data_IF_062173693827
#
_entry.id   IF_062173693827
#
_cell.length_a   1.000
_cell.length_b   1.000
_cell.length_c   1.000
_cell.angle_alpha   90.00
_cell.angle_beta   90.00
_cell.angle_gamma   90.00
#
_symmetry.space_group_name_H-M   'P 1'
#
loop_
_entity.id
_entity.type
_entity.pdbx_description
1 polymer ?
#
# COMPACT_ATOMS: atom_id res chain seq x y z
N UNK A 1 -21.27 38.50 -17.85
CA UNK A 1 -20.79 39.38 -17.33
C UNK A 1 -20.43 39.26 -15.65
N UNK A 2 -19.49 39.60 -15.16
CA UNK A 2 -19.67 38.77 -13.86
C UNK A 2 -19.56 39.90 -12.40
N UNK A 3 -20.51 39.63 -11.67
CA UNK A 3 -20.79 40.45 -10.61
C UNK A 3 -20.15 40.69 -9.83
N UNK A 4 -18.84 40.09 -9.72
CA UNK A 4 -17.27 41.01 -9.04
C UNK A 4 -15.55 40.78 -9.43
N UNK A 5 -14.63 41.84 -9.38
CA UNK A 5 -13.50 41.26 -9.37
C UNK A 5 -13.14 39.79 -8.64
N UNK A 6 -13.71 39.63 -7.85
CA UNK A 6 -13.54 38.19 -7.26
C UNK A 6 -14.22 37.19 -7.88
N UNK A 7 -15.46 37.56 -8.46
CA UNK A 7 -15.89 36.47 -9.59
C UNK A 7 -15.49 36.10 -11.09
N UNK A 8 -14.82 37.28 -11.12
CA UNK A 8 -13.93 36.94 -12.55
C UNK A 8 -12.74 36.07 -12.01
N UNK A 9 -12.16 35.94 -10.95
CA UNK A 9 -10.84 35.58 -10.28
C UNK A 9 -11.06 33.95 -9.74
N UNK A 10 -12.35 33.94 -9.72
CA UNK A 10 -13.45 32.41 -9.42
C UNK A 10 -13.13 31.71 -11.17
N UNK A 11 -13.67 32.89 -12.31
CA UNK A 11 -14.10 32.01 -13.24
C UNK A 11 -12.76 31.78 -14.02
N UNK A 12 -11.58 31.93 -13.46
CA UNK A 12 -10.51 31.65 -14.30
C UNK A 12 -10.01 30.44 -13.94
N UNK A 13 -10.56 29.37 -12.80
CA UNK A 13 -9.86 27.85 -12.28
C UNK A 13 -10.89 26.70 -12.87
N UNK A 14 -10.54 26.32 -13.36
CA UNK A 14 -11.41 25.10 -14.12
C UNK A 14 -12.67 24.57 -13.59
N UNK A 15 -12.12 24.71 -11.94
CA UNK A 15 -13.22 23.48 -11.27
C UNK A 15 -13.43 24.53 -9.79
N UNK A 16 -15.17 24.71 -9.85
CA UNK A 16 -14.89 25.09 -7.69
C UNK A 16 -15.14 24.03 -6.57
N UNK A 17 -15.44 24.90 -5.51
CA UNK A 17 -15.14 24.31 -4.38
C UNK A 17 -16.07 23.27 -4.20
N UNK A 18 -17.51 23.55 -4.85
CA UNK A 18 -18.58 22.64 -4.68
C UNK A 18 -18.60 21.31 -5.85
N UNK A 19 -18.13 21.80 -7.10
CA UNK A 19 -17.21 21.06 -8.72
C UNK A 19 -16.91 19.88 -8.04
N UNK A 20 -15.85 20.08 -6.97
CA UNK A 20 -15.03 19.01 -6.74
C UNK A 20 -15.39 18.15 -6.07
N UNK A 21 -15.99 18.83 -4.36
CA UNK A 21 -17.01 17.74 -3.35
C UNK A 21 -17.93 16.88 -4.02
N UNK A 22 -18.56 17.40 -5.27
CA UNK A 22 -19.91 16.69 -5.90
C UNK A 22 -18.64 15.46 -6.93
N UNK A 23 -17.86 15.68 -7.02
CA UNK A 23 -17.06 14.67 -7.78
C UNK A 23 -16.79 13.43 -7.14
N UNK A 24 -16.16 13.59 -5.56
CA UNK A 24 -15.74 12.98 -4.97
C UNK A 24 -17.08 12.12 -4.46
N UNK A 25 -18.30 12.67 -4.46
CA UNK A 25 -19.23 11.97 -3.88
C UNK A 25 -19.75 11.16 -4.91
N UNK A 26 -19.79 11.40 -6.08
CA UNK A 26 -19.95 10.91 -7.01
C UNK A 26 -19.22 9.50 -7.67
N UNK A 27 -18.18 9.90 -7.18
CA UNK A 27 -17.08 8.72 -7.45
C UNK A 27 -17.00 7.57 -6.52
N UNK A 28 -17.44 8.30 -5.15
CA UNK A 28 -17.96 7.47 -4.26
C UNK A 28 -19.25 6.12 -3.95
N UNK A 29 -20.30 6.84 -4.84
CA UNK A 29 -21.99 6.59 -5.13
C UNK A 29 -21.41 5.28 -5.98
N UNK A 30 -20.61 5.92 -7.07
CA UNK A 30 -20.44 5.28 -8.14
C UNK A 30 -19.79 3.43 -7.77
N UNK A 31 -18.08 3.88 -7.10
CA UNK A 31 -17.40 2.66 -7.10
C UNK A 31 -17.52 2.20 -5.37
N UNK A 32 -18.46 2.51 -4.45
CA UNK A 32 -18.60 2.03 -3.46
C UNK A 32 -17.00 2.31 -2.30
N UNK A 33 -16.07 3.39 -2.38
CA UNK A 33 -15.13 3.07 -2.20
C UNK A 33 -14.35 4.82 -2.62
N UNK A 34 -13.58 5.32 -1.43
CA UNK A 34 -13.21 6.54 -1.43
C UNK A 34 -12.42 6.51 -2.74
N UNK A 35 -12.20 7.84 -3.49
CA UNK A 35 -11.02 8.15 -4.52
C UNK A 35 -10.02 8.62 -4.30
N UNK A 36 -8.67 7.71 -4.35
CA UNK A 36 -7.83 8.09 -4.58
C UNK A 36 -7.27 9.44 -5.38
N UNK A 37 -6.23 10.56 -5.38
CA UNK A 37 -6.14 11.16 -6.15
C UNK A 37 -5.93 10.69 -7.59
N UNK A 38 -5.19 9.71 -7.63
CA UNK A 38 -4.81 9.03 -9.14
C UNK A 38 -6.34 8.77 -9.99
N UNK A 39 -7.64 8.57 -9.07
CA UNK A 39 -8.38 8.21 -10.14
C UNK A 39 -9.48 9.10 -9.89
N UNK A 40 -9.04 10.78 -9.27
CA UNK A 40 -9.60 11.91 -9.83
C UNK A 40 -8.99 13.01 -10.53
N UNK A 41 -7.76 12.59 -11.52
CA UNK A 41 -6.62 13.50 -11.76
C UNK A 41 -6.94 14.88 -12.27
N UNK A 42 -8.68 14.87 -12.70
CA UNK A 42 -8.94 16.16 -12.88
C UNK A 42 -9.28 17.55 -12.50
N UNK A 43 -9.91 16.95 -10.87
CA UNK A 43 -10.32 17.69 -9.93
C UNK A 43 -9.12 17.64 -9.15
N UNK A 44 -8.29 16.55 -9.01
CA UNK A 44 -7.32 16.59 -7.37
C UNK A 44 -6.03 17.74 -7.40
N UNK A 45 -5.88 18.22 -8.57
CA UNK A 45 -4.77 19.17 -7.99
C UNK A 45 -5.13 20.48 -7.62
N UNK A 46 -6.44 20.49 -7.90
CA UNK A 46 -7.26 21.97 -8.01
C UNK A 46 -7.69 22.01 -6.52
N UNK A 47 -8.10 20.38 -5.96
CA UNK A 47 -8.43 20.47 -4.59
C UNK A 47 -7.34 20.62 -3.62
N UNK A 48 -6.23 19.74 -4.05
CA UNK A 48 -4.78 20.36 -3.28
C UNK A 48 -4.96 21.48 -2.87
N UNK A 49 -4.98 22.73 -3.74
CA UNK A 49 -4.68 24.01 -3.86
C UNK A 49 -5.72 24.51 -2.70
N UNK A 50 -7.12 24.21 -2.71
CA UNK A 50 -8.39 24.48 -2.21
C UNK A 50 -8.26 24.13 -0.86
N UNK A 51 -8.52 22.83 -0.41
CA UNK A 51 -8.60 22.59 0.77
C UNK A 51 -7.06 22.15 1.40
N UNK A 52 -5.70 21.83 1.04
CA UNK A 52 -4.56 21.88 1.11
C UNK A 52 -3.98 20.71 1.45
N UNK A 53 -4.55 19.71 1.49
CA UNK A 53 -4.63 18.27 1.09
C UNK A 53 -6.24 17.54 0.49
N UNK A 54 -5.55 16.01 -0.23
CA UNK A 54 -6.75 15.29 -0.62
C UNK A 54 -7.25 14.84 0.36
N UNK A 55 -6.92 14.52 1.24
CA UNK A 55 -7.60 14.02 2.59
C UNK A 55 -8.32 14.91 3.28
N UNK A 56 -8.22 16.44 3.14
CA UNK A 56 -8.86 17.53 3.71
C UNK A 56 -10.01 17.57 2.79
N UNK A 57 -9.99 17.67 1.61
CA UNK A 57 -11.07 17.54 0.22
C UNK A 57 -12.20 16.39 0.61
N UNK A 58 -11.39 14.87 0.56
CA UNK A 58 -12.40 13.72 0.82
C UNK A 58 -13.24 14.46 2.27
N UNK A 59 -12.35 14.87 3.54
CA UNK A 59 -13.09 15.26 4.96
C UNK A 59 -14.59 16.48 4.51
N UNK A 60 -14.31 17.12 3.44
CA UNK A 60 -14.75 18.29 3.27
C UNK A 60 -16.20 17.90 2.60
N UNK A 61 -16.27 16.47 1.77
CA UNK A 61 -16.79 15.78 0.73
C UNK A 61 -18.09 15.21 1.92
N UNK A 62 -17.48 14.95 3.08
CA UNK A 62 -18.02 14.21 4.48
C UNK A 62 -18.38 13.06 4.45
N UNK A 63 -16.69 12.86 4.37
CA UNK A 63 -16.06 11.19 3.77
C UNK A 63 -15.18 10.94 4.76
N UNK A 64 -14.48 10.05 5.17
CA UNK A 64 -13.74 9.95 5.59
C UNK A 64 -12.25 9.38 5.04
N UNK A 65 -11.26 10.26 4.90
CA UNK A 65 -9.82 10.00 4.37
C UNK A 65 -9.35 8.51 4.56
N UNK A 66 -8.75 8.00 3.43
CA UNK A 66 -7.88 6.91 3.65
C UNK A 66 -6.77 7.70 4.66
N UNK A 67 -6.20 6.34 5.59
CA UNK A 67 -4.79 6.83 6.55
C UNK A 67 -3.47 7.52 5.81
N UNK A 68 -3.49 8.36 6.26
CA UNK A 68 -1.96 8.99 5.52
C UNK A 68 -0.71 8.07 6.16
N UNK A 69 0.44 8.52 5.25
CA UNK A 69 1.68 7.58 5.78
C UNK A 69 2.18 7.47 7.17
N UNK A 70 1.69 8.86 8.15
CA UNK A 70 1.51 9.20 9.08
C UNK A 70 0.90 8.37 10.65
N UNK A 71 0.05 7.87 9.91
CA UNK A 71 -1.27 7.43 10.69
C UNK A 71 -0.83 5.79 10.76
N UNK A 72 0.12 5.57 9.60
CA UNK A 72 0.22 3.78 10.09
C UNK A 72 0.62 3.02 11.06
N UNK A 73 -0.44 2.00 11.46
CA UNK A 73 -0.34 1.62 12.67
C UNK A 73 1.51 1.10 12.81
N UNK A 74 2.05 0.79 11.51
CA UNK A 74 3.62 0.22 11.74
C UNK A 74 4.28 1.57 11.55
N UNK A 75 5.61 1.98 12.11
CA UNK A 75 6.31 3.09 11.75
C UNK A 75 7.23 2.66 10.80
N UNK A 76 7.97 3.34 9.52
CA UNK A 76 8.69 2.61 9.12
C UNK A 76 9.57 2.69 9.56
N UNK A 77 10.82 2.09 9.67
CA UNK A 77 12.07 2.00 10.30
C UNK A 77 13.39 1.20 9.60
N UNK A 78 13.93 1.98 9.16
CA UNK A 78 14.71 1.70 7.97
C UNK A 78 15.95 0.81 8.64
N UNK A 79 16.34 0.02 8.15
CA UNK A 79 17.79 -1.05 9.08
C UNK A 79 18.28 -1.65 8.29
N UNK A 80 19.22 -2.32 8.99
CA UNK A 80 20.59 -3.41 7.62
C UNK A 80 19.65 -4.82 8.15
N UNK A 81 19.10 -5.86 7.60
CA UNK A 81 19.98 -6.64 7.95
C UNK A 81 21.25 -7.55 8.52
N UNK A 82 21.42 -8.77 9.00
CA UNK A 82 22.69 -9.50 8.84
C UNK A 82 23.41 -9.55 7.99
N UNK A 83 22.84 -10.00 6.95
CA UNK A 83 23.56 -10.49 5.42
C UNK A 83 23.75 -9.44 4.86
N UNK A 84 23.44 -8.03 5.10
CA UNK A 84 23.20 -6.57 4.15
C UNK A 84 22.10 -6.26 3.60
N UNK A 85 21.17 -6.99 3.71
CA UNK A 85 19.74 -6.52 2.98
C UNK A 85 19.08 -4.75 3.85
N UNK A 86 18.47 -4.07 2.84
CA UNK A 86 18.28 -2.83 2.95
C UNK A 86 16.77 -3.02 3.47
N UNK A 87 16.27 -3.24 5.16
CA UNK A 87 14.96 -3.05 5.48
C UNK A 87 13.82 -1.99 5.06
N UNK A 88 13.06 -1.63 5.51
CA UNK A 88 12.25 -0.78 5.68
C UNK A 88 10.85 -0.79 7.17
N UNK A 89 11.03 -1.99 7.72
CA UNK A 89 10.32 -2.40 9.00
C UNK A 89 11.20 -2.99 9.89
N UNK A 90 11.17 -3.26 10.95
CA UNK A 90 11.55 -4.33 12.08
C UNK A 90 11.16 -5.65 12.04
N UNK A 91 10.02 -5.36 10.98
CA UNK A 91 9.37 -7.08 11.03
C UNK A 91 10.11 -7.59 9.61
N UNK A 92 10.66 -6.51 8.69
CA UNK A 92 11.32 -7.39 7.77
C UNK A 92 12.85 -7.67 8.36
N UNK A 93 13.53 -6.76 8.96
CA UNK A 93 14.66 -7.26 9.44
C UNK A 93 14.54 -8.46 10.15
N UNK A 94 13.64 -9.05 11.18
CA UNK A 94 13.32 -9.89 11.62
C UNK A 94 13.12 -11.39 10.93
N UNK A 95 11.96 -11.21 9.72
CA UNK A 95 11.95 -12.16 9.05
C UNK A 95 13.57 -13.00 8.12
N UNK A 96 14.10 -11.93 7.49
CA UNK A 96 14.98 -11.60 6.78
C UNK A 96 16.21 -12.41 7.90
N UNK A 97 16.67 -11.91 8.92
CA UNK A 97 17.42 -12.69 10.00
C UNK A 97 17.35 -13.97 10.36
N UNK A 98 15.88 -14.46 9.74
CA UNK A 98 15.32 -15.78 10.66
C UNK A 98 15.56 -16.84 9.24
N UNK A 99 15.62 -16.09 7.75
CA UNK A 99 15.96 -16.42 6.55
C UNK A 99 17.37 -17.41 6.47
N UNK A 100 18.26 -16.50 6.84
CA UNK A 100 19.88 -15.88 6.84
C UNK A 100 20.47 -16.94 8.29
N UNK A 101 19.89 -16.51 9.15
CA UNK A 101 19.80 -17.72 10.71
C UNK A 101 19.49 -19.24 10.37
N UNK A 102 18.90 -19.77 9.20
CA UNK A 102 18.27 -20.78 9.04
C UNK A 102 19.05 -20.97 7.67
N UNK A 103 20.19 -20.70 7.28
CA UNK A 103 20.84 -20.76 6.12
C UNK A 103 20.07 -21.21 4.61
N UNK A 104 18.65 -20.37 4.12
CA UNK A 104 18.40 -20.15 3.40
C UNK A 104 18.51 -18.91 2.38
N UNK A 105 19.29 -19.27 1.85
CA UNK A 105 19.40 -18.20 0.56
C UNK A 105 18.38 -17.62 0.13
N UNK A 106 18.37 -16.23 -0.16
CA UNK A 106 17.08 -15.31 -0.60
C UNK A 106 17.54 -13.49 -1.04
N UNK A 107 16.94 -13.53 -2.09
CA UNK A 107 17.03 -12.72 -2.94
C UNK A 107 15.86 -11.41 -2.69
N UNK A 108 16.32 -10.44 -2.49
CA UNK A 108 14.96 -9.17 -1.86
C UNK A 108 14.43 -8.60 -3.42
N UNK A 109 13.57 -7.58 -3.25
CA UNK A 109 12.81 -7.21 -4.21
C UNK A 109 12.28 -7.68 -5.65
N UNK A 110 12.52 -9.18 -5.83
CA UNK A 110 11.96 -10.12 -6.84
C UNK A 110 10.82 -9.60 -7.67
N UNK A 111 11.12 -9.29 -9.00
CA UNK A 111 9.55 -8.77 -9.74
C UNK A 111 8.33 -9.46 -9.48
N UNK A 112 6.99 -9.28 -9.55
CA UNK A 112 6.25 -10.19 -9.86
C UNK A 112 6.10 -10.08 -11.46
N UNK A 113 5.72 -11.51 -12.14
CA UNK A 113 5.19 -11.61 -13.47
C UNK A 113 4.29 -10.81 -13.74
N UNK A 114 4.80 -9.79 -15.49
CA UNK A 114 3.46 -9.23 -15.66
C UNK A 114 2.57 -8.32 -14.80
N UNK A 115 3.58 -7.41 -14.05
CA UNK A 115 3.47 -6.35 -12.79
C UNK A 115 4.65 -5.55 -12.27
N UNK A 116 4.32 -4.43 -12.06
CA UNK A 116 5.34 -3.66 -11.28
C UNK A 116 5.47 -3.68 -9.66
N UNK A 117 4.51 -4.89 -9.23
CA UNK A 117 5.09 -5.47 -7.81
C UNK A 117 6.65 -6.24 -7.17
N UNK A 118 6.57 -5.89 -6.25
CA UNK A 118 8.06 -6.91 -6.17
C UNK A 118 7.70 -7.54 -4.78
N UNK A 119 8.94 -8.89 -4.77
CA UNK A 119 8.10 -9.52 -3.32
C UNK A 119 9.38 -8.86 -2.55
N UNK A 120 8.58 -9.12 -1.32
CA UNK A 120 9.78 -8.72 0.08
C UNK A 120 11.18 -9.92 -0.23
N UNK A 121 10.87 -10.55 -0.23
CA UNK A 121 11.60 -11.99 -0.69
C UNK A 121 11.21 -13.15 -1.33
N UNK A 122 12.33 -13.94 -1.92
CA UNK A 122 12.26 -14.49 -3.14
C UNK A 122 13.29 -15.43 -3.07
N UNK A 123 12.99 -16.64 -2.89
CA UNK A 123 14.20 -17.77 -2.31
C UNK A 123 13.72 -18.99 -3.89
N UNK A 124 14.57 -20.36 -3.75
CA UNK A 124 14.81 -21.24 -4.47
C UNK A 124 14.93 -20.45 -6.37
N UNK A 125 15.15 -20.09 -6.18
CA UNK A 125 15.82 -19.23 -7.61
C UNK A 125 13.95 -18.35 -8.07
N UNK A 126 12.91 -17.86 -7.31
CA UNK A 126 12.07 -16.96 -7.81
C UNK A 126 11.35 -17.96 -7.71
N UNK A 127 10.77 -19.48 -7.54
CA UNK A 127 9.66 -20.42 -7.11
C UNK A 127 8.75 -20.17 -5.84
N UNK A 128 9.46 -19.47 -5.00
CA UNK A 128 9.30 -19.09 -3.58
C UNK A 128 9.19 -17.53 -3.56
N UNK A 129 8.23 -17.19 -3.14
CA UNK A 129 7.89 -15.91 -2.81
C UNK A 129 7.56 -15.33 -1.52
N UNK A 130 8.25 -14.85 -0.40
CA UNK A 130 7.60 -14.72 0.48
C UNK A 130 7.39 -12.98 1.00
N UNK A 131 6.28 -12.85 1.64
CA UNK A 131 5.76 -11.57 1.41
C UNK A 131 4.76 -11.23 3.24
N UNK A 132 5.56 -10.08 3.70
CA UNK A 132 5.03 -10.09 4.82
C UNK A 132 4.08 -8.81 5.08
N UNK A 133 2.56 -9.05 4.90
CA UNK A 133 1.32 -8.31 5.04
C UNK A 133 1.21 -7.44 6.15
N UNK A 134 2.09 -6.70 6.43
CA UNK A 134 1.80 -6.10 8.13
C UNK A 134 0.53 -5.51 7.99
N UNK A 135 -0.01 -4.68 7.05
CA UNK A 135 -0.91 -3.69 6.86
C UNK A 135 -2.43 -4.36 6.12
N UNK A 136 -2.49 -5.83 6.13
CA UNK A 136 -3.81 -6.78 6.41
C UNK A 136 -5.23 -6.13 7.04
N UNK A 137 -5.91 -5.83 6.49
CA UNK A 137 -6.86 -5.35 7.12
C UNK A 137 -7.04 -4.05 7.55
N UNK A 138 -5.77 -3.20 7.16
CA UNK A 138 -6.04 -1.78 7.44
C UNK A 138 -6.82 -0.92 7.02
N UNK A 139 -6.80 -1.43 5.26
CA UNK A 139 -7.90 -0.71 4.31
C UNK A 139 -8.15 -1.79 3.06
N UNK A 140 -9.54 -1.74 3.10
CA UNK A 140 -9.55 -2.35 1.47
C UNK A 140 -9.04 -2.28 0.13
N UNK A 141 -7.50 -1.21 0.22
CA UNK A 141 -6.81 -0.55 -0.85
C UNK A 141 -5.44 -1.66 -0.67
N UNK A 142 -5.24 -2.20 0.72
CA UNK A 142 -4.77 -3.62 0.76
C UNK A 142 -4.56 -4.75 0.83
N UNK A 143 -6.21 -4.91 1.19
CA UNK A 143 -6.30 -5.90 0.70
C UNK A 143 -6.99 -6.37 -0.49
N UNK A 144 -6.96 -5.31 -1.72
CA UNK A 144 -6.94 -5.82 -3.01
C UNK A 144 -5.50 -5.82 -3.20
N UNK A 145 -4.89 -5.47 -2.93
CA UNK A 145 -3.35 -5.37 -2.92
C UNK A 145 -2.95 -6.87 -2.84
N UNK A 146 -3.06 -7.45 -2.07
CA UNK A 146 -2.68 -8.77 -1.18
C UNK A 146 -3.21 -9.94 -2.25
N UNK A 147 -5.32 -9.72 -2.19
CA UNK A 147 -5.62 -10.45 -3.22
C UNK A 147 -5.00 -10.23 -5.02
N UNK A 148 -4.34 -9.32 -5.58
CA UNK A 148 -3.79 -9.32 -6.56
C UNK A 148 -2.69 -10.22 -6.66
N UNK A 149 -2.04 -9.71 -5.61
CA UNK A 149 -0.23 -10.31 -5.54
C UNK A 149 -0.94 -11.91 -5.49
N UNK A 150 -1.42 -12.48 -4.75
CA UNK A 150 -1.91 -14.16 -4.66
C UNK A 150 -2.87 -14.65 -6.12
N UNK A 151 -3.71 -13.94 -6.68
CA UNK A 151 -4.02 -14.03 -8.37
C UNK A 151 -2.49 -14.16 -9.01
N UNK A 152 -1.45 -13.29 -9.28
CA UNK A 152 -0.41 -13.58 -9.97
C UNK A 152 0.07 -14.35 -9.66
N UNK A 153 0.33 -14.94 -8.58
CA UNK A 153 1.40 -16.42 -8.28
C UNK A 153 0.65 -17.72 -8.65
N UNK A 154 -0.56 -17.68 -8.12
CA UNK A 154 -1.60 -18.95 -8.84
C UNK A 154 -1.42 -18.67 -10.43
N UNK A 155 -1.45 -17.72 -10.64
CA UNK A 155 -1.63 -18.10 -12.24
C UNK A 155 -0.09 -18.06 -13.22
N UNK A 156 0.85 -17.87 -11.95
CA UNK A 156 2.29 -18.48 -12.85
C UNK A 156 2.77 -19.46 -12.20
N UNK A 157 2.52 -20.35 -11.42
CA UNK A 157 2.87 -21.33 -10.51
C UNK A 157 3.68 -20.93 -9.55
N UNK A 158 3.91 -19.78 -8.96
CA UNK A 158 5.05 -19.51 -8.26
C UNK A 158 4.37 -19.57 -6.49
N UNK A 159 4.82 -20.24 -5.92
CA UNK A 159 4.26 -20.67 -4.60
C UNK A 159 4.42 -18.87 -3.57
N UNK A 160 3.62 -18.45 -2.75
CA UNK A 160 3.66 -17.79 -2.43
C UNK A 160 3.34 -18.07 -0.55
N UNK A 161 3.96 -17.63 0.28
CA UNK A 161 3.96 -17.49 1.93
C UNK A 161 4.02 -16.43 1.90
N UNK A 162 2.42 -16.24 2.95
CA UNK A 162 2.03 -14.81 3.52
C UNK A 162 2.10 -15.24 4.88
N UNK A 163 3.06 -13.83 5.04
CA UNK A 163 3.19 -13.38 6.61
C UNK A 163 2.38 -12.88 7.18
N UNK A 164 2.18 -12.84 8.18
CA UNK A 164 0.85 -11.85 8.74
C UNK A 164 1.58 -11.40 9.76
N UNK A 165 1.09 -10.19 11.35
CA UNK A 165 1.75 -9.62 12.42
C UNK A 165 1.44 -10.84 13.34
N UNK A 166 0.54 -11.38 12.93
CA UNK A 166 0.21 -12.81 14.26
C UNK A 166 0.91 -14.21 13.94
N UNK A 167 1.29 -13.95 12.78
CA UNK A 167 2.49 -15.13 12.41
C UNK A 167 4.36 -14.93 13.11
N UNK A 168 4.08 -13.53 13.24
CA UNK A 168 5.94 -13.38 13.37
C UNK A 168 5.60 -13.34 15.21
N UNK A 169 4.42 -13.14 16.06
CA UNK A 169 4.63 -13.10 17.26
C UNK A 169 3.58 -13.96 18.16
N UNK A 170 3.75 -14.89 18.97
CA UNK A 170 5.15 -15.17 19.50
C UNK A 170 6.22 -15.93 18.25
N UNK A 171 7.32 -15.62 18.40
CA UNK A 171 8.29 -16.09 17.58
C UNK A 171 8.29 -17.61 16.88
N UNK A 172 8.02 -18.21 18.03
CA UNK A 172 7.70 -19.79 17.81
C UNK A 172 6.32 -19.83 16.35
N UNK A 173 6.02 -19.17 16.39
CA UNK A 173 4.68 -18.92 15.14
C UNK A 173 5.53 -18.74 13.75
N UNK A 174 6.81 -17.56 13.90
CA UNK A 174 7.03 -17.90 12.22
C UNK A 174 7.40 -18.74 12.30
N UNK A 175 8.27 -19.58 13.38
CA UNK A 175 9.22 -20.70 12.79
C UNK A 175 8.56 -21.66 12.07
N UNK A 176 7.35 -21.81 12.96
CA UNK A 176 6.16 -22.58 12.36
C UNK A 176 5.51 -22.53 11.14
N UNK A 177 5.77 -21.21 10.72
CA UNK A 177 4.63 -20.71 9.57
C UNK A 177 5.58 -20.69 8.47
N UNK A 178 7.82 -20.69 8.02
CA UNK A 178 8.60 -20.95 7.29
C UNK A 178 9.45 -22.75 7.83
N UNK A 179 8.65 -23.65 8.25
CA UNK A 179 9.18 -24.79 8.76
C UNK A 179 9.53 -25.70 7.17
N UNK A 180 8.11 -25.44 6.52
CA UNK A 180 8.51 -25.80 5.10
C UNK A 180 9.69 -25.34 4.29
N UNK A 181 10.44 -24.29 4.37
CA UNK A 181 11.74 -23.84 3.89
C UNK A 181 12.95 -24.70 4.44
N UNK A 182 13.02 -25.07 5.83
CA UNK A 182 14.31 -25.62 6.23
C UNK A 182 13.99 -27.08 5.66
N UNK A 183 15.94 -27.48 5.38
CA UNK A 183 15.82 -28.80 5.01
C UNK A 183 15.99 -29.77 6.28
#
# INVERSE_FOLDING_TARGET
MYCSVNCSKLSRFKYSEEEIIQSIREYYEKENRIPPKRDLTQTSHRAINIFGSWNNAITKAGLIPNRSHDNKMYKRTMGMASDGHKCDSASEIIIDDWLTRNDIPHNRNQKYPNSNHKSDWSVQDGKIFIEYFGLAKDSPRYDRSIKYKKGICRKFGIKLIDIYPADLYPMTSLDSKLSALKK
#
